data_IF_313792625187
#
_entry.id   IF_313792625187
#
_cell.length_a   1.000
_cell.length_b   1.000
_cell.length_c   1.000
_cell.angle_alpha   90.00
_cell.angle_beta   90.00
_cell.angle_gamma   90.00
#
_symmetry.space_group_name_H-M   'P 1'
#
loop_
_entity.id
_entity.type
_entity.pdbx_description
1 polymer ?
#
# COMPACT_ATOMS: atom_id res chain seq x y z
N UNK A 1 2.29 -17.73 10.66
CA UNK A 1 2.21 -17.31 8.62
C UNK A 1 2.42 -15.76 8.83
N UNK A 2 3.58 -15.62 8.42
CA UNK A 2 3.74 -13.86 8.58
C UNK A 2 3.82 -13.78 6.74
N UNK A 3 2.18 -13.30 6.27
CA UNK A 3 2.37 -12.83 4.79
C UNK A 3 3.01 -11.83 4.49
N UNK A 4 4.09 -12.23 3.89
CA UNK A 4 5.00 -10.91 3.34
C UNK A 4 4.19 -10.39 1.73
N UNK A 5 3.52 -9.87 2.29
CA UNK A 5 2.51 -9.11 0.87
C UNK A 5 2.87 -7.22 1.10
N UNK A 6 3.61 -7.08 0.02
CA UNK A 6 3.45 -5.28 0.09
C UNK A 6 3.08 -4.54 -0.80
N UNK A 7 2.12 -3.99 -0.11
CA UNK A 7 1.07 -3.06 -0.85
C UNK A 7 1.64 -1.65 -1.12
N UNK A 8 1.66 -1.30 -2.54
CA UNK A 8 2.00 -0.45 -3.18
C UNK A 8 0.85 0.72 -3.06
N UNK A 9 1.26 1.90 -1.76
CA UNK A 9 0.22 3.16 -2.44
C UNK A 9 1.29 4.21 -2.97
N UNK A 10 0.53 5.16 -3.43
CA UNK A 10 1.44 6.36 -4.45
C UNK A 10 2.92 6.97 -3.36
N UNK A 11 3.13 6.08 -2.88
CA UNK A 11 4.96 6.54 -2.35
C UNK A 11 5.88 5.95 -3.75
N UNK A 12 5.70 6.83 -4.20
CA UNK A 12 7.52 6.63 -5.07
C UNK A 12 8.64 6.41 -4.23
N UNK A 13 9.43 5.17 -3.63
CA UNK A 13 10.07 4.42 -2.92
C UNK A 13 11.39 5.01 -3.23
N UNK A 14 11.65 6.23 -3.73
CA UNK A 14 13.41 6.99 -3.80
C UNK A 14 12.89 8.17 -3.94
N UNK A 15 12.21 9.31 -2.81
CA UNK A 15 12.17 10.13 -2.56
C UNK A 15 13.44 10.13 -0.72
N UNK A 16 14.97 10.87 -0.98
CA UNK A 16 15.61 10.67 -0.20
C UNK A 16 15.23 12.15 0.03
N UNK A 17 14.59 12.22 1.51
CA UNK A 17 14.15 13.80 1.94
C UNK A 17 16.12 14.49 2.82
N UNK A 18 16.32 14.83 1.94
CA UNK A 18 17.31 15.84 2.47
C UNK A 18 16.56 17.31 2.64
N UNK A 19 16.40 17.59 3.91
CA UNK A 19 16.09 18.97 4.42
C UNK A 19 17.66 19.71 4.41
N UNK A 20 18.54 19.99 2.96
CA UNK A 20 19.27 21.00 3.00
C UNK A 20 18.66 22.64 2.54
N UNK A 21 18.66 23.48 3.83
CA UNK A 21 18.64 24.52 3.30
C UNK A 21 19.24 25.12 2.55
N UNK A 22 18.80 25.75 1.53
CA UNK A 22 19.31 26.58 0.55
C UNK A 22 19.87 27.43 0.36
N UNK A 23 21.17 27.45 -0.05
CA UNK A 23 21.93 28.94 0.10
C UNK A 23 21.60 29.87 -1.26
N UNK A 24 21.48 31.10 -0.86
CA UNK A 24 21.00 31.96 -2.40
C UNK A 24 22.49 32.23 -3.47
N UNK A 25 22.00 31.04 -4.59
CA UNK A 25 22.68 32.04 -5.49
C UNK A 25 23.41 30.19 -6.14
N UNK A 26 23.26 29.10 -5.68
CA UNK A 26 23.18 27.87 -6.31
C UNK A 26 22.24 27.72 -7.18
N UNK A 27 22.49 27.33 -7.97
CA UNK A 27 20.83 26.28 -9.51
C UNK A 27 20.39 25.37 -8.68
N UNK A 28 19.19 24.91 -8.68
CA UNK A 28 18.90 23.86 -7.87
C UNK A 28 19.50 22.87 -8.14
N UNK A 29 19.66 22.15 -7.45
CA UNK A 29 20.29 20.23 -7.50
C UNK A 29 18.99 19.17 -8.28
N UNK A 30 19.66 18.26 -9.06
CA UNK A 30 18.69 17.17 -9.59
C UNK A 30 17.86 16.80 -8.60
N UNK A 31 17.93 16.64 -7.41
CA UNK A 31 17.00 15.98 -6.29
C UNK A 31 15.65 17.19 -6.40
N UNK A 32 16.05 18.62 -5.90
CA UNK A 32 15.05 19.70 -5.87
C UNK A 32 14.20 19.69 -7.30
N UNK A 33 15.08 19.58 -8.53
CA UNK A 33 14.17 19.26 -9.52
C UNK A 33 13.23 18.19 -9.64
N UNK A 34 13.39 17.30 -9.32
CA UNK A 34 12.87 15.78 -9.63
C UNK A 34 11.90 15.78 -8.43
N UNK A 35 11.82 16.54 -7.04
CA UNK A 35 10.78 15.95 -5.91
C UNK A 35 10.03 17.13 -6.62
N UNK A 36 9.92 18.42 -7.52
CA UNK A 36 8.41 19.15 -8.08
C UNK A 36 8.24 18.50 -8.94
N UNK A 37 9.66 18.05 -10.27
CA UNK A 37 8.48 16.92 -11.24
C UNK A 37 7.28 16.16 -10.65
N UNK A 38 8.18 15.58 -9.70
CA UNK A 38 6.92 14.39 -8.81
C UNK A 38 5.53 15.38 -8.47
N UNK A 39 5.43 16.40 -7.54
CA UNK A 39 4.39 17.12 -7.33
C UNK A 39 3.68 17.55 -8.23
N UNK A 40 4.63 17.76 -9.60
CA UNK A 40 3.63 17.85 -10.80
C UNK A 40 2.84 16.62 -11.50
N UNK A 41 3.72 15.45 -11.50
CA UNK A 41 3.14 14.41 -11.57
C UNK A 41 2.16 13.62 -10.99
N UNK A 42 1.65 13.95 -9.32
CA UNK A 42 1.14 13.60 -8.87
C UNK A 42 0.15 14.70 -9.00
N UNK A 43 0.16 15.78 -9.27
CA UNK A 43 -1.51 16.82 -9.48
C UNK A 43 -2.02 16.56 -11.05
N UNK A 44 -1.51 15.41 -12.00
CA UNK A 44 -1.59 15.21 -13.14
C UNK A 44 -1.29 16.21 -14.30
N UNK A 45 -0.26 17.38 -13.47
CA UNK A 45 0.35 18.35 -14.73
C UNK A 45 1.20 17.98 -15.40
N UNK A 46 1.26 17.15 -16.59
CA UNK A 46 2.19 16.51 -17.13
C UNK A 46 3.01 16.79 -17.81
N UNK A 47 2.96 18.36 -18.09
CA UNK A 47 3.95 18.60 -19.27
C UNK A 47 4.52 19.45 -17.94
N UNK A 48 4.63 19.90 -17.02
CA UNK A 48 5.43 20.60 -15.62
C UNK A 48 6.21 19.36 -15.21
N UNK A 49 5.51 18.42 -15.43
CA UNK A 49 6.61 17.46 -14.72
C UNK A 49 7.48 16.95 -16.01
N UNK A 50 7.06 16.34 -17.01
CA UNK A 50 8.14 16.42 -18.50
C UNK A 50 9.47 17.03 -18.50
N UNK A 51 8.82 18.64 -18.54
CA UNK A 51 10.33 19.59 -18.60
C UNK A 51 10.87 19.03 -16.87
N UNK A 52 10.56 19.37 -15.63
CA UNK A 52 10.96 19.23 -14.54
C UNK A 52 11.65 18.00 -14.56
N UNK A 53 11.48 16.89 -14.98
CA UNK A 53 12.50 15.78 -14.94
C UNK A 53 13.30 15.59 -16.09
N UNK A 54 13.18 16.58 -17.21
CA UNK A 54 14.15 16.86 -18.13
C UNK A 54 15.39 18.13 -17.61
N UNK A 55 14.57 18.91 -16.88
CA UNK A 55 15.95 19.20 -16.16
C UNK A 55 16.64 18.85 -15.09
N UNK A 56 15.95 18.30 -14.20
CA UNK A 56 16.50 17.26 -13.44
C UNK A 56 17.62 16.39 -13.99
N UNK A 57 17.24 15.64 -14.57
CA UNK A 57 18.46 14.56 -15.61
C UNK A 57 19.23 15.92 -16.45
N UNK A 58 19.47 16.68 -16.74
CA UNK A 58 20.04 17.49 -17.54
C UNK A 58 21.31 18.06 -16.47
N UNK A 59 20.99 18.38 -15.48
CA UNK A 59 21.92 18.72 -14.14
C UNK A 59 22.26 17.77 -13.37
N UNK A 60 21.96 16.50 -13.49
CA UNK A 60 22.41 15.16 -12.58
C UNK A 60 23.59 14.73 -12.98
N UNK A 61 24.76 14.76 -12.16
CA UNK A 61 26.45 14.41 -11.87
C UNK A 61 25.75 12.85 -12.66
N UNK A 62 25.40 11.74 -11.48
CA UNK A 62 25.22 10.59 -11.38
C UNK A 62 24.27 9.93 -12.75
N UNK A 63 24.36 9.07 -13.03
CA UNK A 63 24.54 8.69 -14.72
C UNK A 63 23.01 7.51 -13.94
N UNK A 64 22.87 7.12 -13.24
CA UNK A 64 21.29 6.30 -12.06
C UNK A 64 20.33 7.34 -12.53
N UNK A 65 20.55 8.52 -11.55
CA UNK A 65 19.54 9.56 -11.34
C UNK A 65 19.41 10.34 -12.48
N UNK A 66 20.63 10.23 -13.79
CA UNK A 66 20.52 11.02 -14.97
C UNK A 66 19.37 9.86 -15.79
N UNK A 67 19.20 8.55 -15.78
CA UNK A 67 19.12 7.70 -16.70
C UNK A 67 17.04 7.52 -16.28
N UNK A 68 17.32 7.73 -15.05
CA UNK A 68 15.97 7.42 -14.34
C UNK A 68 15.48 8.92 -14.43
N UNK A 69 15.95 9.95 -14.70
CA UNK A 69 15.38 11.39 -14.52
C UNK A 69 14.67 11.28 -16.39
N UNK A 70 15.47 11.30 -17.19
CA UNK A 70 14.92 11.25 -18.87
C UNK A 70 13.89 10.10 -18.86
N UNK A 71 13.74 8.76 -17.97
CA UNK A 71 12.67 8.08 -18.18
C UNK A 71 11.64 7.95 -17.85
N UNK A 72 11.61 9.14 -16.77
CA UNK A 72 10.21 9.60 -16.14
C UNK A 72 10.07 10.94 -16.51
N UNK A 73 11.06 11.87 -17.61
CA UNK A 73 10.12 12.78 -18.57
C UNK A 73 9.65 11.82 -19.59
N UNK A 74 9.85 11.21 -20.14
CA UNK A 74 8.94 10.52 -21.20
C UNK A 74 7.96 9.88 -20.62
N UNK A 75 7.51 9.25 -19.54
CA UNK A 75 6.66 8.98 -19.22
C UNK A 75 5.85 10.14 -18.90
N UNK A 76 5.77 11.62 -18.73
CA UNK A 76 5.36 12.50 -18.21
C UNK A 76 4.89 12.70 -20.00
N UNK A 77 5.20 13.17 -20.94
CA UNK A 77 5.43 13.23 -21.87
C UNK A 77 4.27 12.86 -22.82
N UNK A 78 4.66 11.20 -22.78
CA UNK A 78 3.68 10.52 -23.53
C UNK A 78 2.28 10.58 -22.37
N UNK A 79 2.48 10.69 -21.49
CA UNK A 79 0.88 10.97 -20.71
C UNK A 79 0.37 12.33 -21.32
N UNK A 80 1.44 13.30 -21.39
CA UNK A 80 0.63 14.59 -21.87
C UNK A 80 -0.07 14.75 -23.52
N UNK A 81 0.45 13.61 -24.19
CA UNK A 81 -0.02 12.97 -25.83
C UNK A 81 1.63 13.55 -26.44
N UNK A 82 2.43 14.36 -26.42
CA UNK A 82 3.61 14.92 -26.79
C UNK A 82 4.79 13.49 -26.79
N UNK A 83 4.18 12.63 -27.87
CA UNK A 83 4.69 11.30 -28.89
C UNK A 83 6.19 11.65 -29.27
N UNK A 84 6.63 13.30 -29.94
CA UNK A 84 7.44 13.33 -30.62
C UNK A 84 8.67 13.89 -29.87
N UNK A 85 8.19 14.44 -28.02
CA UNK A 85 9.11 14.60 -27.14
C UNK A 85 9.82 13.50 -26.63
N UNK A 86 8.06 12.30 -26.06
CA UNK A 86 8.71 11.18 -25.43
C UNK A 86 9.66 10.31 -25.96
N UNK A 87 9.77 9.86 -27.23
CA UNK A 87 10.93 9.41 -27.42
C UNK A 87 12.10 9.63 -27.46
N UNK A 88 12.43 11.00 -28.45
CA UNK A 88 13.82 11.41 -27.56
C UNK A 88 14.30 11.41 -26.13
N UNK A 89 13.43 12.12 -24.93
CA UNK A 89 13.86 11.41 -23.72
C UNK A 89 14.30 10.04 -23.66
N UNK A 90 13.04 9.24 -24.00
CA UNK A 90 13.60 7.70 -23.35
C UNK A 90 14.77 7.11 -24.44
N UNK A 91 14.89 7.63 -25.61
CA UNK A 91 16.25 7.46 -25.78
C UNK A 91 17.39 7.70 -25.45
N UNK A 92 17.48 9.24 -24.91
CA UNK A 92 18.11 9.53 -23.85
C UNK A 92 18.40 9.36 -22.07
N UNK A 93 17.48 8.41 -21.89
CA UNK A 93 17.27 7.50 -20.76
C UNK A 93 18.15 5.82 -21.24
N UNK A 94 17.96 5.17 -21.90
CA UNK A 94 18.73 4.09 -22.15
C UNK A 94 20.43 4.53 -22.50
N UNK A 95 20.78 5.73 -23.41
CA UNK A 95 21.92 6.20 -23.42
C UNK A 95 22.49 6.85 -22.39
N UNK A 96 21.77 6.95 -21.32
CA UNK A 96 22.10 7.58 -20.13
C UNK A 96 22.49 5.94 -18.90
N UNK A 97 21.88 4.79 -19.67
CA UNK A 97 22.47 3.58 -18.81
C UNK A 97 21.07 2.72 -18.18
N UNK A 98 19.95 3.44 -18.47
CA UNK A 98 18.71 2.74 -18.49
C UNK A 98 18.99 1.40 -18.88
N UNK A 99 18.37 0.47 -17.60
CA UNK A 99 18.57 -0.69 -18.52
C UNK A 99 17.21 -1.65 -18.15
N UNK A 100 16.38 -1.17 -17.22
CA UNK A 100 14.83 -2.24 -17.35
C UNK A 100 14.13 -2.27 -18.26
N UNK A 101 14.47 -2.78 -19.11
CA UNK A 101 13.75 -3.16 -20.24
C UNK A 101 12.19 -4.18 -20.38
N UNK A 102 11.86 -4.72 -19.02
CA UNK A 102 10.62 -5.16 -18.93
C UNK A 102 9.60 -4.09 -18.42
N UNK A 103 10.51 -3.45 -17.44
CA UNK A 103 9.30 -2.32 -17.06
C UNK A 103 9.16 -1.12 -18.02
N UNK A 104 10.11 -0.76 -19.09
CA UNK A 104 9.88 -0.23 -20.30
C UNK A 104 8.99 -0.46 -21.29
N UNK A 105 9.07 -2.12 -21.06
CA UNK A 105 7.81 -2.62 -22.36
C UNK A 105 6.43 -2.69 -21.64
N UNK A 106 6.35 -2.86 -20.28
CA UNK A 106 4.70 -2.96 -19.83
C UNK A 106 4.51 -1.99 -19.38
N UNK A 107 5.37 -0.58 -19.00
CA UNK A 107 4.43 0.43 -18.57
C UNK A 107 3.42 1.14 -18.65
N UNK A 108 2.35 1.32 -18.50
CA UNK A 108 1.28 1.63 -19.70
C UNK A 108 1.03 3.47 -19.69
N UNK A 109 2.62 4.16 -18.54
CA UNK A 109 2.76 5.67 -19.26
C UNK A 109 2.93 5.76 -20.97
N UNK A 110 3.84 4.47 -21.15
CA UNK A 110 5.04 4.48 -22.45
C UNK A 110 3.95 4.00 -23.20
N UNK A 111 2.73 3.37 -22.98
CA UNK A 111 2.25 2.54 -24.11
C UNK A 111 1.78 3.20 -25.67
N UNK A 112 1.85 4.50 -25.78
CA UNK A 112 1.82 4.95 -26.96
C UNK A 112 2.88 5.26 -27.65
N UNK A 113 4.14 5.23 -27.23
CA UNK A 113 5.21 5.01 -28.06
C UNK A 113 5.52 3.50 -28.38
N UNK A 114 4.59 2.23 -28.21
CA UNK A 114 4.93 0.94 -28.82
C UNK A 114 4.88 0.79 -29.89
N UNK A 115 4.32 1.94 -30.81
CA UNK A 115 3.46 1.95 -32.45
C UNK A 115 4.77 2.80 -32.85
N UNK A 116 5.38 3.25 -32.21
CA UNK A 116 6.93 4.29 -32.78
C UNK A 116 8.13 3.71 -33.51
N UNK A 117 8.60 4.18 -34.59
CA UNK A 117 9.82 3.37 -35.06
C UNK A 117 10.61 2.90 -34.87
N UNK A 118 10.81 3.70 -33.87
CA UNK A 118 12.30 3.83 -32.89
C UNK A 118 11.88 2.75 -31.66
N UNK A 119 11.57 2.20 -31.25
CA UNK A 119 10.48 1.48 -29.96
C UNK A 119 11.60 0.39 -30.06
N UNK A 120 11.69 -0.38 -31.04
CA UNK A 120 12.30 -2.37 -30.94
C UNK A 120 14.47 -1.76 -30.70
N UNK A 121 14.74 -0.63 -31.21
CA UNK A 121 15.59 -0.07 -30.94
C UNK A 121 16.36 -0.14 -29.43
N UNK A 122 15.03 0.89 -28.75
CA UNK A 122 15.28 1.92 -27.23
C UNK A 122 15.22 0.36 -26.62
N UNK A 123 14.29 -0.68 -26.91
CA UNK A 123 13.86 -1.60 -26.09
C UNK A 123 15.15 -2.66 -25.83
N UNK A 124 16.00 -2.94 -27.01
CA UNK A 124 17.32 -3.61 -27.67
C UNK A 124 18.47 -2.58 -26.27
N UNK A 125 18.35 -1.50 -26.62
CA UNK A 125 19.19 -0.84 -26.04
C UNK A 125 19.32 -1.01 -24.41
N UNK A 126 17.98 -0.80 -23.38
CA UNK A 126 17.90 -0.88 -22.36
C UNK A 126 18.24 -2.47 -21.95
N UNK A 127 18.28 -3.55 -22.55
CA UNK A 127 18.43 -5.29 -22.31
C UNK A 127 19.96 -5.08 -22.53
N UNK A 128 20.65 -4.43 -23.82
CA UNK A 128 22.28 -4.44 -23.50
C UNK A 128 22.80 -3.71 -22.34
N UNK A 129 21.99 -2.42 -21.47
CA UNK A 129 22.76 -1.80 -20.48
C UNK A 129 22.16 -3.51 -19.73
N UNK A 130 21.44 -4.43 -19.44
CA UNK A 130 20.97 -4.55 -18.48
C UNK A 130 22.08 -5.90 -18.00
N UNK A 131 22.73 -6.02 -19.16
CA UNK A 131 24.35 -7.18 -18.96
C UNK A 131 25.21 -6.65 -18.59
N UNK A 132 25.35 -5.37 -17.85
CA UNK A 132 25.93 -4.65 -17.28
C UNK A 132 25.91 -4.34 -16.15
N UNK A 133 24.37 -3.79 -15.64
CA UNK A 133 23.83 -3.53 -14.35
C UNK A 133 24.51 -4.06 -13.14
N UNK A 134 24.61 -2.88 -11.84
CA UNK A 134 25.37 -3.61 -11.02
C UNK A 134 24.85 -4.89 -10.13
N UNK A 135 23.09 -4.46 -10.21
CA UNK A 135 22.18 -5.69 -10.03
C UNK A 135 21.17 -5.87 -10.72
N UNK A 136 20.37 -6.91 -10.76
CA UNK A 136 19.22 -7.00 -11.74
C UNK A 136 17.84 -6.51 -11.29
N UNK A 137 17.43 -5.91 -12.13
CA UNK A 137 16.28 -5.04 -11.61
C UNK A 137 14.62 -5.96 -11.10
N UNK A 138 14.08 -5.47 -10.00
CA UNK A 138 13.22 -6.62 -9.61
C UNK A 138 12.41 -6.77 -10.65
N UNK A 139 12.07 -8.42 -11.04
CA UNK A 139 10.98 -8.54 -12.34
C UNK A 139 9.97 -8.13 -12.29
N UNK A 140 9.55 -7.79 -13.19
CA UNK A 140 7.67 -7.08 -13.78
C UNK A 140 6.78 -8.73 -13.12
N UNK A 141 5.88 -7.63 -12.18
CA UNK A 141 5.17 -9.43 -11.44
C UNK A 141 4.17 -9.30 -12.76
N UNK A 142 3.12 -10.58 -12.60
CA UNK A 142 2.56 -11.46 -13.43
C UNK A 142 1.51 -10.75 -12.52
N UNK A 143 0.19 -10.10 -13.26
CA UNK A 143 -1.20 -9.47 -12.35
C UNK A 143 -1.98 -10.92 -12.67
N UNK A 144 -1.89 -11.65 -11.08
CA UNK A 144 -2.48 -13.24 -11.12
C UNK A 144 -4.18 -12.97 -10.28
N UNK A 145 -4.80 -11.39 -10.11
CA UNK A 145 -5.94 -11.04 -9.65
C UNK A 145 -6.48 -9.66 -10.14
N UNK A 146 -7.65 -9.36 -10.65
CA UNK A 146 -8.37 -8.54 -10.25
C UNK A 146 -9.69 -7.77 -9.70
N UNK A 147 -9.54 -7.43 -8.82
CA UNK A 147 -11.18 -7.44 -7.90
C UNK A 147 -11.73 -5.91 -8.02
N UNK A 148 -12.80 -6.09 -7.99
CA UNK A 148 -14.02 -5.30 -8.14
C UNK A 148 -14.54 -5.07 -6.46
N UNK A 149 -14.59 -4.38 -5.61
CA UNK A 149 -14.97 -4.58 -4.22
C UNK A 149 -15.60 -3.31 -3.93
N UNK A 150 -16.81 -3.35 -3.11
CA UNK A 150 -17.63 -2.38 -2.29
C UNK A 150 -18.36 -1.33 -2.88
N UNK A 151 -18.56 -1.82 -4.48
CA UNK A 151 -19.95 -1.11 -4.77
C UNK A 151 -21.15 -2.53 -5.56
N UNK A 152 -22.30 -1.81 -5.14
CA UNK A 152 -23.35 -2.65 -6.25
C UNK A 152 -23.34 -2.80 -7.40
N UNK A 153 -23.09 -1.45 -8.16
CA UNK A 153 -23.21 -0.66 -9.27
C UNK A 153 -21.98 -1.66 -10.52
N UNK A 154 -21.11 -1.84 -9.44
CA UNK A 154 -19.77 -2.65 -10.34
C UNK A 154 -19.22 -3.52 -10.05
N UNK A 155 -18.84 -4.29 -11.36
CA UNK A 155 -18.27 -5.27 -11.10
C UNK A 155 -16.57 -5.62 -11.36
N UNK A 156 -16.80 -6.60 -11.25
CA UNK A 156 -14.97 -7.09 -11.96
C UNK A 156 -14.88 -6.65 -13.35
N UNK A 157 -15.79 -6.98 -14.05
CA UNK A 157 -16.02 -7.33 -15.91
C UNK A 157 -15.93 -5.56 -16.33
N UNK A 158 -16.50 -4.42 -15.38
CA UNK A 158 -16.55 -3.10 -15.50
C UNK A 158 -15.09 -2.82 -15.57
N UNK A 159 -14.86 -2.95 -13.99
CA UNK A 159 -13.10 -2.62 -13.70
C UNK A 159 -12.00 -2.98 -14.76
N UNK A 160 -12.29 -4.05 -15.04
CA UNK A 160 -11.35 -5.06 -16.24
C UNK A 160 -11.05 -3.77 -17.22
N UNK A 161 -12.32 -3.62 -17.80
CA UNK A 161 -13.17 -2.63 -19.29
C UNK A 161 -12.44 -1.01 -18.62
N UNK A 162 -12.32 -0.95 -17.91
CA UNK A 162 -12.04 0.57 -17.78
C UNK A 162 -10.08 0.57 -17.21
N UNK A 163 -9.87 -0.29 -16.64
CA UNK A 163 -8.44 -0.42 -16.28
C UNK A 163 -7.34 -0.94 -17.42
N UNK A 164 -8.28 -1.89 -18.25
CA UNK A 164 -7.39 -2.39 -19.52
C UNK A 164 -6.24 -3.19 -18.75
N UNK A 165 -6.77 -4.08 -17.48
CA UNK A 165 -5.84 -4.87 -16.83
C UNK A 165 -6.25 -6.36 -17.59
N UNK A 166 -5.17 -7.53 -17.88
CA UNK A 166 -5.52 -8.60 -18.38
C UNK A 166 -4.81 -9.82 -17.02
N UNK A 167 -5.37 -10.38 -16.49
CA UNK A 167 -5.06 -11.27 -15.56
C UNK A 167 -3.97 -12.05 -16.46
N UNK A 168 -2.65 -12.62 -15.90
CA UNK A 168 -1.45 -13.52 -16.87
C UNK A 168 -0.63 -12.80 -17.67
N UNK A 169 -1.14 -11.27 -17.38
CA UNK A 169 0.03 -10.00 -18.21
C UNK A 169 0.74 -9.85 -17.09
N UNK A 170 1.77 -9.42 -17.42
CA UNK A 170 3.03 -8.10 -16.82
C UNK A 170 2.18 -7.08 -16.19
N UNK A 171 2.37 -6.71 -15.43
CA UNK A 171 1.69 -5.33 -15.13
C UNK A 171 2.53 -4.88 -14.09
N UNK A 172 2.96 -2.99 -14.75
CA UNK A 172 3.93 -1.63 -13.67
C UNK A 172 2.53 -1.00 -13.52
N UNK A 173 3.23 -0.94 -12.03
CA UNK A 173 2.21 0.13 -11.35
C UNK A 173 2.39 1.74 -11.93
N UNK A 174 1.27 2.24 -11.95
CA UNK A 174 1.40 3.72 -12.74
C UNK A 174 0.23 4.32 -11.76
N UNK A 175 0.86 5.47 -10.87
CA UNK A 175 0.42 6.18 -9.70
C UNK A 175 -0.84 7.07 -10.86
N UNK A 176 -0.02 6.98 -11.95
CA UNK A 176 -1.04 8.61 -12.90
C UNK A 176 -2.35 7.85 -13.49
N UNK A 177 -1.65 7.04 -14.11
CA UNK A 177 -2.63 6.04 -14.86
C UNK A 177 -3.71 5.36 -13.86
N UNK A 178 -3.36 5.13 -12.60
CA UNK A 178 -4.61 4.57 -11.69
C UNK A 178 -5.44 5.72 -11.48
N UNK A 179 -4.74 6.50 -11.21
CA UNK A 179 -5.78 7.73 -11.00
C UNK A 179 -6.60 8.39 -11.95
N UNK A 180 -6.36 7.90 -13.24
CA UNK A 180 -6.81 8.66 -14.31
C UNK A 180 -7.87 7.80 -14.29
N UNK A 181 -7.71 5.99 -14.24
CA UNK A 181 -8.90 5.40 -14.43
C UNK A 181 -10.25 5.28 -13.19
N UNK A 182 -9.78 5.88 -11.93
CA UNK A 182 -10.17 6.06 -10.60
C UNK A 182 -11.39 6.92 -10.44
N UNK A 183 -10.85 7.81 -11.56
CA UNK A 183 -12.01 9.27 -11.93
C UNK A 183 -12.39 9.43 -12.64
N UNK A 184 -11.98 8.02 -14.08
CA UNK A 184 -13.26 7.40 -15.32
C UNK A 184 -14.19 7.01 -14.19
N UNK A 185 -13.78 5.51 -13.75
CA UNK A 185 -14.93 4.99 -12.92
C UNK A 185 -15.55 5.38 -11.77
N UNK A 186 -15.27 6.48 -11.28
CA UNK A 186 -16.11 7.43 -10.34
C UNK A 186 -17.22 8.09 -10.96
N UNK A 187 -17.03 8.86 -12.00
CA UNK A 187 -16.97 9.58 -12.84
C UNK A 187 -18.64 9.00 -13.76
N UNK A 188 -18.22 7.41 -14.41
CA UNK A 188 -19.17 7.07 -15.21
C UNK A 188 -20.29 6.01 -14.23
N UNK A 189 -20.25 5.24 -12.70
CA UNK A 189 -20.94 5.35 -11.90
C UNK A 189 -21.52 5.41 -10.82
N UNK A 190 -21.56 7.49 -10.77
CA UNK A 190 -21.76 8.05 -9.52
C UNK A 190 -21.01 7.51 -8.07
N UNK A 191 -20.18 7.41 -8.11
CA UNK A 191 -19.46 6.62 -6.69
C UNK A 191 -18.80 7.73 -5.80
N UNK A 192 -19.04 7.19 -4.83
CA UNK A 192 -18.58 8.43 -3.48
C UNK A 192 -16.95 8.22 -3.59
N UNK A 193 -16.44 6.84 -3.53
CA UNK A 193 -15.22 7.06 -3.65
C UNK A 193 -14.79 5.75 -4.66
N UNK A 194 -13.19 5.60 -5.58
CA UNK A 194 -12.73 4.74 -5.72
C UNK A 194 -11.39 4.67 -5.34
N UNK A 195 -10.57 4.03 -5.38
CA UNK A 195 -9.40 3.91 -5.06
C UNK A 195 -8.53 2.08 -5.11
N UNK A 196 -7.53 2.11 -6.16
CA UNK A 196 -6.71 0.81 -6.51
C UNK A 196 -5.81 0.65 -5.65
N UNK A 197 -5.56 -0.59 -5.04
CA UNK A 197 -4.88 -0.92 -4.33
C UNK A 197 -3.98 -2.33 -5.36
N UNK A 198 -2.18 -1.55 -5.56
CA UNK A 198 -1.93 -3.01 -5.75
C UNK A 198 -1.12 -3.86 -4.98
N UNK A 199 -0.74 -5.34 -4.47
CA UNK A 199 -0.43 -5.81 -3.95
C UNK A 199 0.82 -6.75 -4.52
N UNK A 200 1.77 -6.40 -4.26
CA UNK A 200 2.48 -7.47 -4.76
C UNK A 200 3.15 -8.49 -3.57
N UNK A 201 3.55 -9.96 -3.93
CA UNK A 201 3.42 -10.87 -3.32
C UNK A 201 5.30 -11.26 -3.21
N UNK A 202 5.85 -10.89 -2.18
CA UNK A 202 7.67 -11.95 -2.28
C UNK A 202 7.50 -13.24 -1.85
N UNK A 203 6.69 -13.50 -0.78
CA UNK A 203 6.33 -15.11 -0.59
C UNK A 203 6.46 -16.02 -1.87
N UNK A 204 7.23 -17.40 -1.03
CA UNK A 204 7.58 -18.45 -2.23
C UNK A 204 5.97 -18.93 -2.90
N UNK A 205 5.10 -18.79 -2.52
CA UNK A 205 3.82 -19.32 -2.94
C UNK A 205 3.59 -18.41 -4.20
N UNK A 206 3.43 -17.14 -4.25
CA UNK A 206 2.92 -16.10 -5.14
C UNK A 206 3.84 -15.21 -5.18
N UNK A 207 5.20 -15.37 -5.40
CA UNK A 207 6.23 -14.58 -5.32
C UNK A 207 5.90 -14.24 -6.99
N UNK A 208 6.52 -12.88 -7.55
CA UNK A 208 6.70 -13.10 -8.71
C UNK A 208 5.16 -12.22 -9.38
N UNK A 209 3.70 -12.61 -8.43
CA UNK A 209 2.50 -12.26 -8.86
C UNK A 209 2.19 -10.82 -8.15
N UNK A 210 1.21 -10.14 -9.14
CA UNK A 210 0.75 -8.99 -8.74
C UNK A 210 -0.56 -9.33 -8.12
N UNK A 211 -1.33 -8.18 -7.36
CA UNK A 211 -3.11 -8.57 -6.94
C UNK A 211 -3.51 -6.98 -7.50
N UNK A 212 -4.60 -6.82 -8.01
CA UNK A 212 -4.80 -5.49 -8.04
C UNK A 212 -6.52 -5.46 -7.42
N UNK A 213 -6.97 -4.66 -6.73
CA UNK A 213 -7.95 -4.64 -6.13
C UNK A 213 -8.74 -3.01 -6.50
N UNK A 214 -9.72 -2.71 -7.09
CA UNK A 214 -10.37 -1.66 -7.16
C UNK A 214 -11.49 -1.84 -6.29
N UNK A 215 -11.46 -0.90 -5.20
CA UNK A 215 -12.05 -0.75 -3.79
C UNK A 215 -13.20 0.66 -3.98
N UNK A 216 -14.52 0.41 -4.00
CA UNK A 216 -15.09 1.18 -4.12
C UNK A 216 -16.45 1.80 -2.98
N UNK A 217 -17.23 2.97 -2.98
CA UNK A 217 -18.09 2.91 -2.82
C UNK A 217 -19.04 3.95 -3.06
N UNK A 218 -20.50 3.02 -3.16
CA UNK A 218 -21.71 3.51 -3.71
C UNK A 218 -22.19 4.77 -2.89
N UNK A 219 -22.51 5.91 -3.48
CA UNK A 219 -23.25 7.34 -2.71
C UNK A 219 -24.08 6.64 -1.39
N UNK A 220 -24.91 5.33 -1.84
CA UNK A 220 -25.88 5.92 -0.75
C UNK A 220 -24.84 4.79 0.45
N UNK A 221 -23.67 4.03 0.56
CA UNK A 221 -23.17 3.53 1.10
C UNK A 221 -21.90 4.43 1.59
N UNK A 222 -21.82 6.01 1.57
CA UNK A 222 -21.01 6.49 1.83
C UNK A 222 -20.85 6.86 3.22
N UNK A 223 -21.51 6.52 4.42
CA UNK A 223 -21.14 6.33 5.62
C UNK A 223 -20.45 5.13 6.17
N UNK A 224 -19.59 4.51 5.23
CA UNK A 224 -17.72 3.97 5.51
C UNK A 224 -17.26 4.91 5.02
N UNK A 225 -17.08 6.12 4.65
CA UNK A 225 -16.08 6.63 4.27
C UNK A 225 -16.01 8.19 5.65
N UNK A 226 -16.94 7.63 6.70
CA UNK A 226 -16.80 8.52 8.18
C UNK A 226 -15.28 8.36 8.59
N UNK A 227 -14.51 9.12 8.33
CA UNK A 227 -12.77 9.22 9.27
C UNK A 227 -13.08 10.52 10.30
N UNK A 228 -12.05 10.12 11.06
CA UNK A 228 -11.66 10.94 12.10
C UNK A 228 -11.39 12.45 11.20
N UNK A 229 -11.42 13.78 11.76
CA UNK A 229 -10.65 14.69 10.66
C UNK A 229 -9.24 14.75 10.83
N UNK A 230 -8.76 15.48 9.61
CA UNK A 230 -7.41 15.55 9.11
C UNK A 230 -6.76 16.29 10.35
N UNK A 231 -5.63 16.05 10.80
CA UNK A 231 -4.95 16.93 11.81
C UNK A 231 -4.35 17.76 11.32
N UNK A 232 -4.28 18.66 11.67
CA UNK A 232 -3.31 19.98 11.64
C UNK A 232 -2.02 20.48 12.15
N UNK A 233 -2.23 19.68 13.52
CA UNK A 233 -0.61 19.96 13.74
C UNK A 233 0.69 20.00 13.30
N UNK A 234 1.89 20.30 14.05
CA UNK A 234 3.15 20.30 12.77
C UNK A 234 4.04 20.01 14.85
N UNK A 235 3.91 18.58 15.33
CA UNK A 235 4.40 18.32 16.43
C UNK A 235 6.39 18.02 15.80
N UNK A 236 7.23 17.94 16.74
CA UNK A 236 8.38 18.29 17.18
C UNK A 236 8.24 16.39 16.77
N UNK A 237 9.24 15.46 15.90
CA UNK A 237 9.72 14.52 16.11
C UNK A 237 10.19 13.95 17.40
N UNK A 238 9.68 13.48 17.94
CA UNK A 238 10.22 13.17 19.40
C UNK A 238 11.96 12.33 19.34
N UNK A 239 12.72 12.97 19.96
CA UNK A 239 13.98 12.77 19.59
C UNK A 239 14.51 11.76 18.58
N UNK A 240 13.98 12.06 16.94
CA UNK A 240 13.83 11.92 15.68
C UNK A 240 13.28 10.38 15.07
N UNK A 241 12.11 9.75 16.20
CA UNK A 241 12.28 8.23 16.43
C UNK A 241 11.52 8.25 15.35
N UNK A 242 10.79 9.46 14.63
CA UNK A 242 9.74 8.97 13.31
C UNK A 242 10.57 8.54 12.33
N UNK A 243 11.48 9.51 12.11
CA UNK A 243 12.39 9.55 11.24
C UNK A 243 13.17 8.78 10.77
N UNK A 244 13.52 8.22 12.22
CA UNK A 244 14.51 6.92 12.25
C UNK A 244 13.95 5.48 11.92
N UNK A 245 12.12 5.80 12.58
CA UNK A 245 11.82 4.35 11.53
C UNK A 245 11.16 4.65 9.92
N UNK A 246 11.34 5.45 9.61
CA UNK A 246 11.20 5.33 7.96
C UNK A 246 12.36 5.33 7.34
N UNK A 247 13.80 5.85 8.02
CA UNK A 247 15.10 5.00 7.34
C UNK A 247 14.61 4.01 7.59
N UNK A 248 14.85 3.19 8.73
CA UNK A 248 14.28 1.47 9.02
C UNK A 248 13.90 0.81 7.87
N UNK A 249 12.08 1.12 7.96
CA UNK A 249 10.95 0.99 6.76
C UNK A 249 11.33 1.57 5.34
N UNK A 250 12.26 2.47 5.68
CA UNK A 250 12.67 2.50 3.46
C UNK A 250 13.83 1.20 3.11
N UNK A 251 14.84 0.88 4.76
CA UNK A 251 15.97 -0.36 3.98
C UNK A 251 14.98 -1.66 4.35
N UNK A 252 14.04 -1.96 5.10
CA UNK A 252 13.16 -3.48 4.95
C UNK A 252 12.36 -3.50 3.67
N UNK A 253 12.24 -2.40 3.13
CA UNK A 253 12.14 -2.44 1.81
C UNK A 253 12.90 -3.02 0.62
N UNK A 254 13.95 -1.92 0.63
CA UNK A 254 15.12 -2.39 -0.07
C UNK A 254 15.58 -3.72 -0.23
N UNK A 255 15.47 -4.14 1.13
CA UNK A 255 16.28 -5.29 1.42
C UNK A 255 15.29 -6.68 0.69
N UNK A 256 13.95 -6.55 1.16
CA UNK A 256 12.83 -7.24 0.85
C UNK A 256 12.76 -7.45 -0.85
N UNK A 257 12.86 -6.41 -1.64
CA UNK A 257 12.52 -6.30 -3.09
C UNK A 257 13.94 -7.10 -3.25
N UNK A 258 14.77 -6.69 -2.96
CA UNK A 258 16.33 -7.63 -3.47
C UNK A 258 16.28 -9.15 -3.21
N UNK A 259 15.23 -9.25 -2.17
CA UNK A 259 15.71 -11.10 -1.39
C UNK A 259 16.15 -11.21 -0.63
N UNK A 260 16.48 -10.36 -0.05
CA UNK A 260 17.60 -10.44 1.29
C UNK A 260 17.58 -10.40 2.71
N UNK A 261 15.94 -10.01 2.81
CA UNK A 261 15.56 -10.55 4.06
C UNK A 261 15.62 -11.94 4.50
N UNK A 262 16.08 -12.13 5.70
CA UNK A 262 15.79 -13.57 6.28
C UNK A 262 13.98 -13.24 6.62
N UNK A 263 13.53 -14.20 6.44
CA UNK A 263 11.81 -14.80 7.23
C UNK A 263 11.98 -15.37 8.29
N UNK A 264 12.88 -15.65 8.61
CA UNK A 264 13.43 -16.00 10.46
C UNK A 264 13.28 -14.69 11.41
N UNK A 265 13.92 -13.81 10.43
CA UNK A 265 14.18 -12.27 11.08
C UNK A 265 12.48 -12.06 12.51
N UNK A 266 12.92 -11.87 13.77
CA UNK A 266 12.40 -11.50 14.41
C UNK A 266 12.33 -10.15 14.80
N UNK A 267 11.42 -10.11 15.74
CA UNK A 267 11.70 -8.88 17.16
C UNK A 267 11.46 -8.92 18.46
N UNK A 268 12.11 -8.38 19.28
CA UNK A 268 11.97 -8.38 20.60
C UNK A 268 10.66 -7.89 21.24
N UNK A 269 10.04 -6.88 20.71
CA UNK A 269 8.67 -6.70 20.65
C UNK A 269 7.60 -7.67 19.82
N UNK A 270 6.29 -7.55 20.27
CA UNK A 270 5.12 -7.95 19.37
C UNK A 270 4.96 -7.74 17.95
N UNK A 271 5.55 -7.02 17.78
CA UNK A 271 5.11 -6.34 15.75
C UNK A 271 6.72 -5.51 15.75
N UNK A 272 7.15 -5.93 14.20
CA UNK A 272 7.78 -4.98 13.62
C UNK A 272 7.81 -5.49 12.20
N UNK A 273 8.18 -4.50 10.87
CA UNK A 273 8.19 -4.58 9.55
C UNK A 273 10.01 -5.69 9.34
N UNK A 274 9.68 -6.73 8.87
CA UNK A 274 11.36 -7.34 8.25
C UNK A 274 12.19 -7.74 9.52
N UNK A 275 12.12 -7.34 10.63
CA UNK A 275 12.77 -7.75 11.32
C UNK A 275 14.19 -6.75 11.51
N UNK A 276 15.01 -7.26 12.21
CA UNK A 276 16.26 -6.43 12.72
C UNK A 276 17.72 -8.04 12.08
N UNK A 277 17.11 -8.76 11.78
CA UNK A 277 18.35 -9.79 11.51
C UNK A 277 19.70 -9.54 10.76
N UNK A 278 18.93 -8.67 9.46
CA UNK A 278 19.93 -8.16 8.56
C UNK A 278 20.90 -7.32 9.39
N UNK A 279 22.39 -7.29 8.63
CA UNK A 279 23.56 -6.38 9.19
C UNK A 279 23.16 -4.87 9.14
N UNK A 280 22.46 -4.46 7.84
CA UNK A 280 21.89 -2.86 7.64
C UNK A 280 20.72 -2.42 8.81
N UNK A 281 20.21 -3.56 9.32
CA UNK A 281 19.15 -3.06 10.69
C UNK A 281 19.19 -3.55 11.76
N UNK A 282 20.14 -4.24 12.08
CA UNK A 282 20.75 -4.67 13.86
C UNK A 282 20.61 -2.94 14.24
N UNK A 283 20.93 -2.15 14.19
CA UNK A 283 21.38 -0.94 14.84
C UNK A 283 20.20 -0.22 14.98
N UNK A 284 19.04 -0.86 14.74
CA UNK A 284 17.65 -0.19 14.87
C UNK A 284 16.95 -0.38 15.83
N UNK A 285 16.72 -1.69 16.12
CA UNK A 285 16.19 -2.09 17.43
C UNK A 285 16.76 -1.57 18.84
N UNK A 286 17.90 -1.96 19.56
CA UNK A 286 18.81 -1.23 20.46
C UNK A 286 17.87 0.73 20.57
N UNK A 287 18.42 1.10 19.59
CA UNK A 287 17.93 2.36 19.71
C UNK A 287 16.16 2.51 20.01
N UNK A 288 15.42 1.87 19.70
CA UNK A 288 14.18 1.92 19.93
C UNK A 288 13.65 1.82 20.91
N UNK A 289 14.31 0.41 21.71
CA UNK A 289 14.19 -0.33 23.13
C UNK A 289 14.52 0.70 23.99
N UNK A 290 15.58 1.57 23.83
CA UNK A 290 16.24 2.45 25.01
C UNK A 290 15.36 3.90 25.25
N UNK A 291 14.53 3.98 23.83
CA UNK A 291 14.17 5.94 23.43
C UNK A 291 12.69 6.00 23.53
N UNK A 292 11.77 5.18 22.53
CA UNK A 292 10.58 4.87 23.03
C UNK A 292 9.75 4.61 23.89
N UNK A 293 10.40 3.66 24.83
CA UNK A 293 9.15 3.99 26.69
C UNK A 293 9.37 5.22 27.13
N UNK A 294 10.44 6.19 27.07
CA UNK A 294 10.36 7.35 27.26
C UNK A 294 9.51 8.38 26.52
N UNK A 295 8.82 8.22 25.40
CA UNK A 295 8.41 9.22 24.41
C UNK A 295 7.48 8.52 23.78
N UNK A 296 6.27 7.62 24.72
CA UNK A 296 5.42 7.14 24.51
C UNK A 296 3.97 8.29 24.55
N UNK A 297 3.90 9.36 25.48
CA UNK A 297 2.92 10.15 25.41
C UNK A 297 3.01 11.42 23.96
N UNK A 298 4.64 11.38 23.70
CA UNK A 298 4.69 12.25 22.86
C UNK A 298 4.38 11.91 21.24
N UNK A 299 4.89 10.27 21.41
CA UNK A 299 4.67 10.05 20.00
C UNK A 299 2.94 9.33 19.81
N UNK A 300 2.18 9.17 21.22
CA UNK A 300 0.50 9.21 20.89
C UNK A 300 0.00 10.88 20.45
N UNK A 301 0.75 12.05 20.87
CA UNK A 301 0.05 12.97 20.49
C UNK A 301 0.86 13.22 18.58
N UNK A 302 1.75 13.19 18.70
CA UNK A 302 2.33 12.70 16.86
C UNK A 302 0.90 12.12 16.12
N UNK A 303 0.91 11.37 16.70
CA UNK A 303 -0.39 9.77 15.90
C UNK A 303 -1.77 10.81 15.69
N UNK A 304 -1.72 10.91 17.03
CA UNK A 304 -3.35 12.17 17.01
C UNK A 304 -3.48 13.91 16.04
N UNK A 305 -2.57 14.39 16.32
CA UNK A 305 -2.41 15.84 15.96
C UNK A 305 -1.53 15.98 14.90
N UNK A 306 -0.54 15.63 14.37
CA UNK A 306 0.20 15.83 13.69
C UNK A 306 -0.19 15.96 12.34
N UNK A 307 0.09 16.57 11.19
CA UNK A 307 -0.64 16.92 10.07
C UNK A 307 0.35 15.77 9.00
N UNK A 308 1.51 15.40 8.94
CA UNK A 308 2.18 14.73 8.51
C UNK A 308 1.96 13.37 8.78
N UNK A 309 1.19 12.75 7.55
CA UNK A 309 0.92 11.09 8.06
C UNK A 309 2.04 10.07 7.94
N UNK A 310 3.18 10.32 7.32
CA UNK A 310 4.22 9.32 7.43
C UNK A 310 4.59 9.28 8.58
N UNK A 311 4.64 10.45 9.71
CA UNK A 311 5.46 10.24 10.83
C UNK A 311 4.02 9.65 11.90
N UNK A 312 2.76 10.25 11.80
CA UNK A 312 1.78 9.41 12.16
C UNK A 312 1.85 8.05 12.21
N UNK A 313 1.75 7.19 10.99
CA UNK A 313 1.71 5.89 10.62
C UNK A 313 3.39 5.27 11.07
N UNK A 314 4.50 6.12 11.13
CA UNK A 314 5.72 5.78 12.05
C UNK A 314 5.44 5.32 13.48
N UNK A 315 4.91 6.39 14.06
CA UNK A 315 4.16 6.43 15.44
C UNK A 315 3.73 5.59 15.76
N UNK A 316 2.68 5.05 15.16
CA UNK A 316 1.85 3.70 15.36
C UNK A 316 2.74 2.28 15.47
N UNK A 317 3.78 2.56 14.54
CA UNK A 317 4.66 1.83 14.97
C UNK A 317 5.37 0.93 16.12
N UNK A 318 5.58 2.54 16.13
CA UNK A 318 6.95 2.52 17.57
C UNK A 318 5.74 2.46 18.70
N UNK A 319 5.09 3.00 18.76
CA UNK A 319 4.01 2.53 20.45
C UNK A 319 4.11 1.02 20.58
N UNK A 320 4.62 -0.13 19.93
CA UNK A 320 4.26 -1.01 19.80
C UNK A 320 5.12 -1.67 21.34
N UNK A 321 6.31 -0.52 21.37
CA UNK A 321 7.34 -0.95 21.97
C UNK A 321 6.76 -0.24 23.79
N UNK A 322 5.80 0.16 23.97
CA UNK A 322 4.83 0.35 25.12
C UNK A 322 5.07 -1.14 25.91
N UNK A 323 4.85 -0.43 27.42
CA UNK A 323 5.64 -1.53 28.43
C UNK A 323 4.29 -3.07 28.39
N UNK A 324 2.92 -2.70 28.06
CA UNK A 324 2.29 -3.66 27.76
C UNK A 324 1.36 -3.94 27.06
N UNK A 325 1.01 -4.45 26.71
CA UNK A 325 -0.05 -4.75 25.11
C UNK A 325 -1.49 -4.07 25.30
N UNK A 326 -1.76 -3.83 26.62
CA UNK A 326 -3.03 -2.81 27.11
C UNK A 326 -3.02 -1.39 26.52
N UNK A 327 -1.38 -0.96 27.28
CA UNK A 327 -0.98 0.03 26.88
C UNK A 327 -0.93 0.64 25.21
N UNK A 328 -0.33 -0.28 24.77
CA UNK A 328 -0.20 -0.18 23.33
C UNK A 328 -1.61 0.15 22.35
N UNK A 329 -2.82 -0.64 23.06
CA UNK A 329 -4.06 -0.66 22.72
C UNK A 329 -4.93 0.53 23.32
N UNK A 330 -4.29 1.15 24.15
CA UNK A 330 -5.30 2.45 24.42
C UNK A 330 -4.99 3.38 23.74
N UNK A 331 -3.32 3.64 23.00
CA UNK A 331 -2.49 4.18 22.40
C UNK A 331 -3.69 4.32 21.15
N UNK A 332 -3.65 3.10 20.83
CA UNK A 332 -3.57 3.16 18.93
C UNK A 332 -5.12 3.02 18.83
N UNK A 333 -6.00 2.06 19.92
CA UNK A 333 -7.58 2.04 18.85
C UNK A 333 -8.06 3.52 18.66
N UNK A 334 -8.17 4.78 19.37
CA UNK A 334 -8.44 5.91 19.02
C UNK A 334 -7.79 6.06 17.63
N UNK A 335 -7.31 5.66 16.99
CA UNK A 335 -6.82 6.15 15.72
C UNK A 335 -6.77 4.95 14.30
N UNK A 336 -7.52 4.06 15.04
CA UNK A 336 -8.57 2.78 13.86
C UNK A 336 -8.92 3.60 12.28
N UNK A 337 -10.40 4.70 12.79
CA UNK A 337 -10.49 5.37 11.75
C UNK A 337 -9.79 6.64 11.27
N UNK A 338 -8.78 7.34 11.38
CA UNK A 338 -7.40 8.29 10.98
C UNK A 338 -7.90 8.11 9.68
N UNK A 339 -7.37 9.63 9.11
CA UNK A 339 -8.15 9.96 7.71
C UNK A 339 -7.21 9.41 6.88
N UNK A 340 -5.87 9.00 6.97
CA UNK A 340 -5.00 8.41 6.34
C UNK A 340 -4.74 7.18 6.20
N UNK A 341 -5.26 6.09 5.17
CA UNK A 341 -4.95 4.75 5.04
C UNK A 341 -3.73 4.67 5.40
N UNK A 342 -2.53 4.68 5.83
CA UNK A 342 -1.54 4.82 5.72
C UNK A 342 -1.13 4.57 7.37
N UNK A 343 -1.77 5.60 8.43
CA UNK A 343 -2.01 5.49 9.80
C UNK A 343 -2.96 4.36 10.29
N UNK A 344 -4.37 4.17 9.23
CA UNK A 344 -5.29 3.12 9.65
C UNK A 344 -4.53 2.03 9.69
N UNK A 345 -3.48 1.48 8.46
CA UNK A 345 -2.92 0.01 8.50
C UNK A 345 -1.84 0.03 9.16
N UNK A 346 -0.97 0.74 9.60
CA UNK A 346 -0.11 0.76 10.52
C UNK A 346 -0.62 0.84 11.85
N UNK A 347 -1.86 1.46 12.50
CA UNK A 347 -2.55 0.71 13.66
C UNK A 347 -2.91 -0.57 13.31
N UNK A 348 -4.00 -0.57 12.99
CA UNK A 348 -4.34 -2.17 12.54
C UNK A 348 -3.70 -2.81 12.39
N UNK A 349 -2.58 -3.29 11.88
CA UNK A 349 -1.29 -4.08 11.78
C UNK A 349 -1.00 -3.98 13.07
N UNK A 350 -0.44 -3.23 13.85
CA UNK A 350 0.21 -3.36 15.25
C UNK A 350 -0.77 -4.15 16.26
N UNK A 351 -2.26 -3.62 15.78
CA UNK A 351 -3.28 -4.42 16.74
C UNK A 351 -3.81 -5.51 16.53
N UNK A 352 -3.70 -6.08 15.50
CA UNK A 352 -3.41 -7.71 14.81
C UNK A 352 -2.45 -8.48 15.85
N UNK A 353 -1.38 -7.81 15.29
CA UNK A 353 -0.03 -8.46 15.76
C UNK A 353 0.05 -8.65 17.65
N UNK A 354 -0.42 -7.82 18.00
CA UNK A 354 -0.56 -7.91 19.66
C UNK A 354 -2.09 -9.27 20.07
N UNK A 355 -2.70 -8.93 19.77
CA UNK A 355 -3.92 -10.01 19.23
C UNK A 355 -3.44 -11.73 18.87
N UNK A 356 -2.70 -11.50 18.08
CA UNK A 356 -2.40 -12.70 17.69
C UNK A 356 -1.83 -13.52 18.56
N UNK A 357 -0.67 -12.73 19.72
CA UNK A 357 0.44 -13.18 20.27
C UNK A 357 -0.32 -13.11 21.89
N UNK A 358 -2.14 -13.28 22.13
CA UNK A 358 -2.72 -12.75 23.04
C UNK A 358 -3.19 -14.14 23.18
N UNK A 359 -4.14 -14.48 24.50
CA UNK A 359 -4.98 -15.67 24.69
C UNK A 359 -6.13 -15.18 25.36
N UNK A 360 -6.85 -13.77 24.84
CA UNK A 360 -7.96 -13.00 25.41
C UNK A 360 -7.60 -11.74 25.05
N UNK A 361 -9.33 -11.17 24.55
CA UNK A 361 -9.58 -10.57 23.36
C UNK A 361 -8.92 -8.59 24.31
N UNK A 362 -7.67 -8.78 23.28
CA UNK A 362 -7.20 -7.16 23.89
C UNK A 362 -8.19 -5.92 23.20
N UNK A 363 -8.92 -6.07 22.06
CA UNK A 363 -9.63 -5.04 21.52
C UNK A 363 -10.98 -5.33 21.46
N UNK A 364 -12.16 -4.52 21.85
CA UNK A 364 -13.49 -4.61 21.26
C UNK A 364 -14.25 -4.79 20.04
N UNK A 365 -14.66 -6.44 20.16
CA UNK A 365 -15.41 -6.83 18.87
C UNK A 365 -15.78 -5.58 17.73
N UNK A 366 -16.83 -5.18 18.65
CA UNK A 366 -17.41 -4.02 17.95
C UNK A 366 -16.61 -2.50 16.89
N UNK A 367 -15.44 -2.84 17.77
CA UNK A 367 -14.53 -1.63 16.88
C UNK A 367 -13.90 -2.00 16.00
N UNK A 368 -13.90 -3.22 15.83
CA UNK A 368 -13.07 -4.20 14.56
C UNK A 368 -13.85 -4.17 13.36
N UNK A 369 -15.09 -4.51 14.12
CA UNK A 369 -16.37 -4.69 12.85
C UNK A 369 -16.49 -3.04 12.17
N UNK A 370 -16.57 -2.79 13.03
CA UNK A 370 -16.39 -1.15 11.95
C UNK A 370 -15.00 -0.93 10.92
N UNK A 371 -14.06 -1.61 11.51
CA UNK A 371 -12.69 -1.55 10.58
C UNK A 371 -12.66 -2.37 9.47
N UNK A 372 -13.40 -3.75 9.42
CA UNK A 372 -13.63 -4.36 8.49
C UNK A 372 -14.63 -3.82 7.49
N UNK A 373 -15.36 -3.29 7.80
CA UNK A 373 -16.59 -2.32 6.73
C UNK A 373 -15.70 -0.76 6.32
N UNK A 374 -14.68 -0.68 6.62
CA UNK A 374 -14.15 0.60 5.88
C UNK A 374 -13.33 0.29 3.95
N UNK A 375 -13.30 1.72 3.62
CA UNK A 375 -13.79 0.98 1.92
C UNK A 375 -12.11 0.35 1.15
N UNK A 376 -11.24 0.51 2.12
CA UNK A 376 -9.33 0.08 1.24
C UNK A 376 -9.30 -1.25 1.88
N UNK A 377 -8.63 -2.05 0.72
CA UNK A 377 -8.39 -2.98 0.51
C UNK A 377 -7.23 -3.29 1.66
N UNK A 378 -6.30 -2.37 2.28
CA UNK A 378 -5.23 -2.47 3.35
C UNK A 378 -5.80 -2.50 4.50
N UNK A 379 -7.63 -1.55 5.13
CA UNK A 379 -8.27 -1.62 6.20
C UNK A 379 -8.57 -2.64 6.32
N UNK A 380 -9.24 -3.54 5.52
CA UNK A 380 -10.03 -4.83 5.47
C UNK A 380 -8.77 -5.98 5.65
N UNK A 381 -7.80 -6.44 4.87
CA UNK A 381 -7.32 -7.35 4.86
C UNK A 381 -7.05 -7.86 6.76
N UNK A 382 -6.40 -6.44 7.39
CA UNK A 382 -5.70 -6.51 8.90
C UNK A 382 -6.66 -6.46 9.74
N UNK A 383 -7.33 -5.84 9.26
CA UNK A 383 -9.07 -5.71 9.95
C UNK A 383 -9.72 -6.78 10.54
N UNK A 384 -9.97 -7.71 8.98
CA UNK A 384 -10.35 -9.03 9.21
C UNK A 384 -9.70 -10.16 9.93
N UNK A 385 -8.41 -10.31 10.09
CA UNK A 385 -7.13 -10.90 10.39
C UNK A 385 -7.08 -10.77 12.15
N UNK A 386 -7.44 -9.19 12.62
CA UNK A 386 -7.96 -8.98 14.31
C UNK A 386 -9.29 -9.95 15.08
N UNK A 387 -10.30 -9.21 14.13
CA UNK A 387 -11.49 -10.15 13.68
C UNK A 387 -11.50 -11.52 13.98
N UNK A 388 -10.44 -12.54 13.25
CA UNK A 388 -10.44 -13.71 13.18
C UNK A 388 -9.80 -14.09 14.50
N UNK A 389 -8.61 -13.56 15.22
CA UNK A 389 -7.93 -13.65 16.02
C UNK A 389 -9.05 -13.65 17.69
N UNK A 390 -9.66 -12.19 17.78
CA UNK A 390 -10.18 -11.79 18.25
C UNK A 390 -11.59 -12.90 18.26
N UNK A 391 -12.41 -13.23 17.55
CA UNK A 391 -13.29 -14.53 17.68
C UNK A 391 -12.70 -15.50 18.14
N UNK A 392 -11.43 -15.76 18.06
CA UNK A 392 -10.64 -17.50 18.54
C UNK A 392 -10.34 -17.07 19.95
N UNK A 393 -10.25 -16.16 20.47
CA UNK A 393 -9.88 -15.82 21.71
C UNK A 393 -10.99 -15.45 23.10
N UNK A 394 -12.25 -15.60 22.27
CA UNK A 394 -13.81 -15.22 22.62
C UNK A 394 -14.34 -16.37 23.35
N UNK A 395 -14.83 -16.11 24.26
CA UNK A 395 -15.14 -17.36 25.13
C UNK A 395 -16.38 -18.10 24.51
N UNK A 396 -16.96 -18.88 24.61
CA UNK A 396 -17.94 -19.80 23.98
C UNK A 396 -19.38 -19.04 23.41
N UNK A 397 -19.77 -18.58 25.01
CA UNK A 397 -21.47 -18.24 25.29
C UNK A 397 -20.94 -16.89 24.67
N UNK A 398 -19.91 -16.18 24.98
CA UNK A 398 -19.62 -14.43 24.58
C UNK A 398 -19.93 -14.50 22.83
N UNK A 399 -19.34 -15.47 21.95
CA UNK A 399 -19.33 -15.68 20.76
C UNK A 399 -20.53 -15.93 20.00
N UNK A 400 -21.14 -17.03 21.19
CA UNK A 400 -22.88 -17.10 20.42
C UNK A 400 -23.35 -16.63 21.09
N UNK A 401 -23.69 -15.49 21.68
CA UNK A 401 -24.36 -13.92 22.20
C UNK A 401 -23.98 -12.57 20.92
N UNK A 402 -22.95 -13.12 20.82
CA UNK A 402 -22.38 -11.52 19.06
C UNK A 402 -22.94 -12.72 18.04
N UNK A 403 -22.91 -13.82 17.67
CA UNK A 403 -23.01 -14.50 16.42
C UNK A 403 -24.35 -13.90 15.35
N UNK A 404 -24.99 -13.38 15.78
CA UNK A 404 -26.55 -12.93 15.05
C UNK A 404 -26.19 -11.69 14.81
N UNK A 405 -25.85 -11.32 15.60
CA UNK A 405 -25.34 -9.53 15.52
C UNK A 405 -24.30 -9.33 14.64
N UNK A 406 -23.41 -9.98 14.71
CA UNK A 406 -21.85 -10.10 13.86
C UNK A 406 -22.33 -10.57 12.43
N UNK A 407 -23.31 -11.82 12.12
CA UNK A 407 -23.49 -11.93 10.67
C UNK A 407 -24.23 -11.08 10.31
N UNK A 408 -25.65 -10.55 10.30
CA UNK A 408 -25.94 -9.54 10.27
C UNK A 408 -25.58 -7.99 9.66
N UNK A 409 -24.33 -7.76 10.44
CA UNK A 409 -23.46 -6.80 10.43
C UNK A 409 -22.54 -6.82 9.16
N UNK A 410 -21.53 -7.74 9.20
CA UNK A 410 -20.62 -8.17 8.33
C UNK A 410 -21.06 -9.50 7.19
N UNK A 411 -21.85 -9.86 7.22
CA UNK A 411 -22.49 -10.87 6.69
C UNK A 411 -22.34 -11.21 5.16
N UNK A 412 -22.54 -10.05 4.40
CA UNK A 412 -22.41 -9.55 2.97
C UNK A 412 -21.40 -9.45 2.58
N UNK A 413 -20.59 -8.59 3.37
CA UNK A 413 -19.29 -8.14 3.62
C UNK A 413 -18.31 -9.01 2.87
N UNK A 414 -18.34 -10.18 4.25
CA UNK A 414 -17.64 -11.39 4.28
C UNK A 414 -17.34 -12.00 3.40
N UNK A 415 -19.06 -12.56 3.24
CA UNK A 415 -19.50 -13.18 1.48
C UNK A 415 -18.22 -12.22 0.20
N UNK A 416 -18.87 -11.31 0.46
CA UNK A 416 -18.65 -10.49 -0.75
C UNK A 416 -16.82 -10.48 -0.83
N UNK A 417 -15.86 -10.84 0.40
CA UNK A 417 -14.16 -10.56 0.22
C UNK A 417 -14.21 -12.34 0.39
N UNK A 418 -15.06 -12.95 0.81
CA UNK A 418 -14.12 -14.37 0.17
C UNK A 418 -14.42 -15.22 -1.66
N UNK A 419 -15.01 -13.67 -2.26
CA UNK A 419 -15.35 -13.76 -3.35
C UNK A 419 -14.19 -13.43 -4.41
N UNK A 420 -12.97 -12.85 -3.48
CA UNK A 420 -11.68 -12.20 -4.21
C UNK A 420 -10.83 -12.85 -4.23
N UNK A 421 -9.89 -13.04 -5.79
CA UNK A 421 -8.75 -13.37 -6.18
C UNK A 421 -7.55 -13.18 -4.93
N UNK A 422 -7.99 -11.69 -4.41
CA UNK A 422 -6.40 -11.74 -3.53
C UNK A 422 -6.61 -12.26 -2.39
N UNK A 423 -5.95 -12.93 -2.03
CA UNK A 423 -5.78 -14.01 -0.99
C UNK A 423 -5.82 -13.38 0.37
N UNK A 424 -4.72 -12.27 0.53
CA UNK A 424 -5.09 -11.62 1.93
C UNK A 424 -6.42 -11.13 2.22
N UNK A 425 -7.34 -11.01 1.77
CA UNK A 425 -8.92 -10.47 2.09
C UNK A 425 -9.49 -11.85 1.97
N UNK A 426 -9.41 -12.44 1.01
CA UNK A 426 -10.49 -13.78 1.31
C UNK A 426 -9.78 -14.74 1.93
N UNK A 427 -9.13 -15.06 2.34
CA UNK A 427 -8.28 -16.28 3.24
C UNK A 427 -9.21 -15.93 4.89
N UNK A 428 -8.94 -14.60 5.66
CA UNK A 428 -9.41 -14.17 6.36
C UNK A 428 -10.65 -13.97 6.72
N UNK A 429 -11.23 -13.50 6.18
CA UNK A 429 -12.98 -13.61 5.38
C UNK A 429 -13.83 -14.74 5.70
N UNK A 430 -12.95 -16.10 5.13
CA UNK A 430 -13.53 -17.30 4.63
C UNK A 430 -13.09 -17.85 6.36
N UNK A 431 -12.21 -17.51 7.32
CA UNK A 431 -11.57 -18.09 8.33
C UNK A 431 -12.99 -17.02 9.56
N UNK A 432 -13.13 -16.25 9.35
CA UNK A 432 -14.16 -15.44 10.21
C UNK A 432 -15.60 -16.13 9.66
N UNK A 433 -16.33 -15.99 8.42
CA UNK A 433 -17.42 -16.85 7.83
C UNK A 433 -17.47 -18.49 8.71
N UNK A 434 -16.09 -19.28 8.64
CA UNK A 434 -16.16 -20.62 9.62
C UNK A 434 -16.22 -20.31 10.97
N UNK A 435 -15.80 -19.47 11.87
CA UNK A 435 -16.13 -19.17 12.80
C UNK A 435 -17.24 -18.78 13.44
N UNK A 436 -18.14 -18.21 12.82
CA UNK A 436 -19.40 -17.74 12.98
C UNK A 436 -20.45 -18.74 12.60
N UNK A 437 -19.82 -19.49 11.34
CA UNK A 437 -21.11 -20.45 10.97
C UNK A 437 -21.43 -21.50 11.50
N UNK A 438 -19.86 -22.18 12.29
CA UNK A 438 -19.56 -23.29 12.55
C UNK A 438 -19.87 -24.38 11.72
N UNK A 439 -19.63 -23.94 9.79
CA UNK A 439 -19.35 -24.82 8.82
C UNK A 439 -18.70 -24.58 8.10
N UNK A 440 -18.18 -25.27 6.97
CA UNK A 440 -17.13 -25.02 6.62
C UNK A 440 -17.52 -25.21 4.82
N UNK A 441 -17.31 -24.28 4.01
CA UNK A 441 -17.69 -23.99 2.64
C UNK A 441 -16.39 -23.78 1.79
N UNK A 442 -16.33 -24.05 0.51
CA UNK A 442 -14.78 -23.89 -0.21
C UNK A 442 -15.23 -22.72 -1.58
N UNK A 443 -16.29 -22.46 -1.55
CA UNK A 443 -17.16 -20.98 -2.60
C UNK A 443 -17.70 -20.10 -2.11
N UNK A 444 -17.37 -19.16 -2.66
CA UNK A 444 -18.57 -18.12 -1.72
C UNK A 444 -19.91 -18.46 -2.24
N UNK A 445 -20.14 -18.94 -3.46
CA UNK A 445 -21.63 -19.47 -4.21
C UNK A 445 -22.18 -20.26 -2.60
N UNK A 446 -21.36 -20.89 -2.23
CA UNK A 446 -21.90 -21.67 -1.07
C UNK A 446 -22.12 -20.97 0.50
N UNK A 447 -20.69 -19.95 0.68
CA UNK A 447 -21.47 -18.76 1.44
C UNK A 447 -22.13 -18.13 1.65
N UNK A 448 -23.15 -17.36 0.06
CA UNK A 448 -24.19 -16.94 -0.42
C UNK A 448 -25.17 -17.47 -0.27
N UNK A 449 -25.39 -18.82 -0.30
CA UNK A 449 -26.89 -19.81 0.26
C UNK A 449 -26.88 -19.84 1.80
N UNK A 450 -25.10 -19.99 2.11
CA UNK A 450 -25.41 -19.94 3.62
C UNK A 450 -26.08 -19.05 4.07
N UNK A 451 -25.48 -17.73 3.93
CA UNK A 451 -25.78 -16.55 4.55
C UNK A 451 -27.65 -15.79 4.34
N UNK A 452 -28.16 -16.70 3.45
CA UNK A 452 -29.71 -16.44 2.72
C UNK A 452 -30.35 -17.35 3.51
N UNK A 453 -29.81 -18.90 4.19
CA UNK A 453 -30.73 -19.46 5.43
C UNK A 453 -30.49 -18.23 6.59
N UNK A 454 -29.84 -17.56 6.48
CA UNK A 454 -29.78 -16.87 8.42
C UNK A 454 -31.49 -16.46 8.74
N UNK A 455 -31.50 -15.77 9.96
CA UNK A 455 -32.83 -15.38 10.01
C UNK A 455 -32.66 -14.01 9.73
N UNK A 456 -33.35 -13.24 9.18
CA UNK A 456 -33.28 -11.54 8.92
C UNK A 456 -33.72 -11.35 10.56
N UNK A 457 -32.88 -10.58 10.82
CA UNK A 457 -33.29 -9.33 11.99
C UNK A 457 -34.48 -8.37 11.76
N UNK A 458 -35.54 -8.25 12.25
CA UNK A 458 -36.56 -6.83 11.38
C UNK A 458 -35.48 -5.48 11.73
N UNK A 459 -35.81 -4.44 11.14
CA UNK A 459 -34.68 -3.77 11.41
C UNK A 459 -35.74 -2.20 12.46
#
# INVERSE_FOLDING_TARGET
MALGAVAFGAGCAHSSNGNNALTPGQGATAQELSAKAQQAYEALDFNTCADGFKAAAEVATDAEERAESFYRAAGCASLAGHLDAAVPLVKRAVQSGYFDAAHLQYNPELAALHAQPDWEAIVTGAQANLAKAPEAPFPVPTLAGLDAFGSKKVDREAVRRVFGLEVGKPIVYSAAYFKQKEALLRGQYELAFVKTGMTLFVAEEHKGKAFVVVDMVDVEDQARLRFLPEPKGHLPDPEGLAARWNDYQQRVWSLQMMGKLDESSSCQVTHCIGGFGHPQLVDFEPEFLAKVPQQLDALTAVLREDADDEKRAAAAFLLAYAPTPEETVRRLVPSIRDNSKSVRNSVVRVLTALQQAATQPLVDVATVVDAVSMPTTTDRNKATYLLSYLLEDLPEDALKAQRAGLIHQLGETLVAMSALQQPINRDPAVMVLQQLSGEKHETAEAWREWLARQPRTER
#
